data_IF_569377722125
#
_entry.id   IF_569377722125
#
_cell.length_a   1.000
_cell.length_b   1.000
_cell.length_c   1.000
_cell.angle_alpha   90.00
_cell.angle_beta   90.00
_cell.angle_gamma   90.00
#
_symmetry.space_group_name_H-M   'P 1'
#
loop_
_entity.id
_entity.type
_entity.pdbx_description
1 polymer ?
#
# COMPACT_ATOMS: atom_id res chain seq x y z
N UNK A 1 -6.54 -18.39 -13.38
CA UNK A 1 -8.31 -18.60 -12.78
C UNK A 1 -8.38 -18.89 -11.44
N UNK A 2 -8.42 -20.43 -11.99
CA UNK A 2 -8.65 -21.36 -10.84
C UNK A 2 -7.78 -21.59 -9.46
N UNK A 3 -6.55 -20.83 -9.82
CA UNK A 3 -5.76 -20.40 -8.97
C UNK A 3 -5.99 -19.61 -7.96
N UNK A 4 -6.45 -18.76 -8.53
CA UNK A 4 -6.88 -17.46 -7.38
C UNK A 4 -8.30 -17.73 -6.71
N UNK A 5 -8.98 -18.47 -7.45
CA UNK A 5 -10.79 -19.46 -6.72
C UNK A 5 -10.31 -19.89 -5.52
N UNK A 6 -9.18 -20.84 -5.44
CA UNK A 6 -8.71 -21.43 -4.63
C UNK A 6 -8.15 -20.99 -3.51
N UNK A 7 -6.84 -19.74 -3.89
CA UNK A 7 -6.51 -19.28 -2.75
C UNK A 7 -7.80 -18.19 -2.16
N UNK A 8 -8.17 -17.74 -2.66
CA UNK A 8 -9.39 -16.58 -2.00
C UNK A 8 -10.03 -17.73 -1.07
N UNK A 9 -10.84 -18.94 -1.32
CA UNK A 9 -11.91 -19.96 -0.74
C UNK A 9 -10.60 -20.00 0.84
N UNK A 10 -9.00 -20.49 0.29
CA UNK A 10 -8.45 -20.82 1.19
C UNK A 10 -8.32 -19.68 2.44
N UNK A 11 -7.76 -18.42 1.85
CA UNK A 11 -8.04 -17.16 3.22
C UNK A 11 -9.66 -16.83 3.56
N UNK A 12 -10.30 -17.11 2.65
CA UNK A 12 -11.72 -17.01 3.10
C UNK A 12 -12.37 -18.02 4.93
N UNK A 13 -11.65 -19.33 4.63
CA UNK A 13 -11.83 -19.99 5.67
C UNK A 13 -10.92 -20.05 6.93
N UNK A 14 -9.60 -18.68 6.54
CA UNK A 14 -8.90 -18.65 8.01
C UNK A 14 -9.39 -17.58 8.22
N UNK A 15 -9.58 -16.45 7.54
CA UNK A 15 -10.57 -15.09 8.19
C UNK A 15 -11.72 -14.42 8.27
N UNK A 16 -12.59 -15.74 8.12
CA UNK A 16 -14.12 -15.22 8.37
C UNK A 16 -14.51 -14.97 9.46
N UNK A 17 -14.95 -13.97 9.59
CA UNK A 17 -15.53 -12.90 10.91
C UNK A 17 -16.43 -13.84 11.36
N UNK A 18 -16.65 -15.33 11.15
CA UNK A 18 -17.28 -16.72 12.43
C UNK A 18 -16.14 -16.95 12.99
N UNK A 19 -14.62 -16.87 12.39
CA UNK A 19 -13.58 -17.86 13.35
C UNK A 19 -12.98 -16.71 13.94
N UNK A 20 -12.47 -15.28 12.97
CA UNK A 20 -11.51 -14.21 13.45
C UNK A 20 -11.99 -13.21 13.88
N UNK A 21 -13.79 -13.24 14.10
CA UNK A 21 -14.52 -12.13 14.94
C UNK A 21 -14.33 -10.77 14.27
N UNK A 22 -14.12 -9.55 14.94
CA UNK A 22 -14.28 -8.70 13.97
C UNK A 22 -12.68 -8.31 13.48
N UNK A 23 -12.03 -8.14 14.00
CA UNK A 23 -10.12 -8.21 12.33
C UNK A 23 -10.77 -9.05 11.70
N UNK A 24 -11.06 -10.66 11.73
CA UNK A 24 -11.75 -10.97 10.31
C UNK A 24 -12.63 -10.44 9.19
N UNK A 25 -13.44 -9.28 10.34
CA UNK A 25 -14.73 -9.20 8.95
C UNK A 25 -13.65 -7.85 7.87
N UNK A 26 -12.76 -7.56 8.55
CA UNK A 26 -11.59 -6.26 7.73
C UNK A 26 -11.15 -6.72 6.86
N UNK A 27 -10.34 -8.01 7.27
CA UNK A 27 -9.38 -8.87 6.35
C UNK A 27 -10.43 -9.72 5.39
N UNK A 28 -12.03 -10.15 5.44
CA UNK A 28 -12.93 -10.45 4.60
C UNK A 28 -13.14 -9.39 3.75
N UNK A 29 -13.12 -8.33 3.75
CA UNK A 29 -13.43 -6.96 3.15
C UNK A 29 -12.52 -7.26 2.08
N UNK A 30 -11.05 -6.63 2.63
CA UNK A 30 -10.06 -6.41 1.78
C UNK A 30 -9.80 -7.75 0.74
N UNK A 31 -10.11 -8.92 1.59
CA UNK A 31 -10.12 -9.90 0.35
C UNK A 31 -10.99 -10.14 -0.75
N UNK A 32 -12.19 -9.57 -0.50
CA UNK A 32 -13.09 -8.96 -1.39
C UNK A 32 -13.21 -8.44 -2.48
N UNK A 33 -12.16 -7.48 -1.92
CA UNK A 33 -11.56 -6.00 -2.84
C UNK A 33 -10.52 -6.01 -4.02
N UNK A 34 -9.89 -7.40 -3.11
CA UNK A 34 -8.61 -7.80 -3.91
C UNK A 34 -9.05 -9.03 -5.18
N UNK A 35 -10.19 -10.11 -4.81
CA UNK A 35 -10.99 -10.91 -5.71
C UNK A 35 -11.43 -10.03 -6.79
N UNK A 36 -12.02 -8.96 -6.19
CA UNK A 36 -12.87 -8.33 -7.76
C UNK A 36 -11.93 -7.44 -8.63
N UNK A 37 -10.96 -7.50 -8.37
CA UNK A 37 -9.56 -6.84 -9.07
C UNK A 37 -8.66 -7.88 -10.48
N UNK A 38 -8.58 -9.13 -9.40
CA UNK A 38 -7.71 -9.98 -9.72
C UNK A 38 -8.94 -11.32 -10.33
N UNK A 39 -9.67 -11.55 -10.31
CA UNK A 39 -10.88 -12.17 -11.13
C UNK A 39 -11.21 -12.23 -12.51
N UNK A 40 -11.30 -10.99 -13.01
CA UNK A 40 -11.51 -10.14 -14.26
C UNK A 40 -10.40 -9.99 -15.17
N UNK A 41 -10.06 -10.62 -16.48
CA UNK A 41 -8.33 -10.49 -16.77
C UNK A 41 -7.90 -9.47 -17.28
N UNK A 42 -9.22 -8.34 -17.74
CA UNK A 42 -9.29 -6.72 -18.17
C UNK A 42 -8.54 -6.39 -17.03
N UNK A 43 -8.66 -6.57 -15.88
CA UNK A 43 -8.60 -5.64 -14.44
C UNK A 43 -7.16 -5.96 -13.88
N UNK A 44 -7.31 -7.69 -14.30
CA UNK A 44 -5.88 -8.03 -13.78
C UNK A 44 -4.87 -7.37 -14.71
N UNK A 45 -4.76 -7.58 -16.00
CA UNK A 45 -3.73 -7.18 -16.58
C UNK A 45 -3.82 -5.62 -16.48
N UNK A 46 -4.36 -4.69 -16.29
CA UNK A 46 -3.90 -3.73 -15.85
C UNK A 46 -4.11 -3.32 -15.08
N UNK A 47 -3.88 -4.10 -13.69
CA UNK A 47 -3.22 -4.38 -12.01
C UNK A 47 -1.29 -4.79 -11.79
N UNK A 48 -1.76 -6.08 -13.29
CA UNK A 48 -0.39 -6.27 -13.33
C UNK A 48 0.38 -5.47 -14.27
N UNK A 49 0.30 -4.86 -14.92
CA UNK A 49 1.05 -3.73 -15.95
C UNK A 49 1.10 -2.39 -15.07
N UNK A 50 0.29 -1.99 -13.97
CA UNK A 50 0.48 -0.77 -12.95
C UNK A 50 1.83 -1.11 -12.35
N UNK A 51 2.16 -2.92 -11.67
CA UNK A 51 2.47 -2.95 -10.64
C UNK A 51 4.32 -3.47 -11.76
N UNK A 52 3.75 -3.70 -13.24
CA UNK A 52 4.98 -4.17 -13.92
C UNK A 52 5.38 -2.83 -14.43
N UNK A 53 4.72 -1.95 -14.30
CA UNK A 53 5.40 -0.09 -14.75
C UNK A 53 6.48 0.29 -13.68
N UNK A 54 5.87 0.26 -12.52
CA UNK A 54 6.79 0.32 -11.33
C UNK A 54 8.05 -0.58 -11.21
N UNK A 55 7.71 -1.84 -11.62
CA UNK A 55 9.16 -3.07 -11.86
C UNK A 55 9.62 -2.38 -13.23
N UNK A 56 9.03 -2.39 -14.04
CA UNK A 56 10.14 -1.51 -15.38
C UNK A 56 10.37 -0.15 -14.64
N UNK A 57 10.14 0.62 -14.27
CA UNK A 57 10.72 1.70 -13.50
C UNK A 57 11.67 2.03 -12.61
N UNK A 58 11.87 0.97 -11.57
CA UNK A 58 12.54 0.90 -10.76
C UNK A 58 13.02 -0.39 -10.28
N UNK A 59 13.72 -1.35 -11.00
CA UNK A 59 14.21 -2.73 -12.09
C UNK A 59 13.74 -3.42 -10.70
N UNK A 60 14.35 -5.12 -10.78
CA UNK A 60 13.67 -6.26 -10.31
C UNK A 60 13.88 -6.20 -8.60
N UNK A 61 14.28 -4.85 -8.00
CA UNK A 61 14.13 -4.18 -6.43
C UNK A 61 13.48 -3.40 -5.81
N UNK A 62 11.94 -3.20 -6.94
CA UNK A 62 10.60 -3.21 -6.21
C UNK A 62 9.93 -3.64 -5.10
N UNK A 63 10.60 -4.93 -4.32
CA UNK A 63 10.45 -4.94 -3.30
C UNK A 63 11.52 -4.44 -2.75
N UNK A 64 10.98 -3.23 -1.73
CA UNK A 64 11.88 -2.42 -0.69
C UNK A 64 12.67 -3.55 -0.08
N UNK A 65 13.86 -2.69 -0.27
CA UNK A 65 15.16 -3.22 0.35
C UNK A 65 15.11 -4.15 2.02
N UNK A 66 13.68 -3.47 2.82
CA UNK A 66 13.43 -3.92 3.90
C UNK A 66 12.44 -5.09 3.55
N UNK A 67 12.99 -6.29 4.22
CA UNK A 67 11.68 -7.58 4.28
C UNK A 67 10.88 -7.26 5.51
N UNK A 68 9.41 -7.82 5.83
CA UNK A 68 8.47 -7.21 6.64
C UNK A 68 8.48 -8.81 7.61
N UNK A 69 8.23 -8.11 9.02
CA UNK A 69 8.05 -9.64 9.93
C UNK A 69 7.17 -8.96 10.65
N UNK A 70 5.80 -10.17 10.43
CA UNK A 70 4.43 -10.15 10.83
C UNK A 70 3.40 -9.80 9.88
N UNK A 71 2.53 -9.15 10.82
CA UNK A 71 1.46 -8.51 9.53
C UNK A 71 2.00 -6.95 9.33
N UNK A 72 1.07 -6.88 8.02
CA UNK A 72 1.57 -5.11 7.62
C UNK A 72 1.24 -4.31 8.27
N UNK A 73 1.98 -3.48 9.11
CA UNK A 73 1.58 -2.21 10.01
C UNK A 73 1.25 -1.05 8.79
N UNK A 74 0.80 0.38 9.32
CA UNK A 74 0.29 1.51 8.48
C UNK A 74 2.21 2.10 8.56
N UNK A 75 2.55 2.32 9.58
CA UNK A 75 3.70 2.44 9.65
C UNK A 75 4.69 2.10 9.78
N UNK A 76 6.24 2.38 9.08
CA UNK A 76 7.52 1.45 9.10
C UNK A 76 8.33 2.48 9.14
N UNK A 77 10.05 2.16 9.59
CA UNK A 77 10.92 2.18 9.60
C UNK A 77 11.59 3.23 8.26
N UNK A 78 12.44 4.32 8.72
CA UNK A 78 13.08 4.51 7.40
C UNK A 78 14.07 4.72 7.35
N UNK A 79 15.34 4.85 7.29
CA UNK A 79 16.66 5.88 7.41
C UNK A 79 17.03 6.25 6.24
N UNK A 80 17.30 8.48 6.84
CA UNK A 80 18.28 8.73 6.11
C UNK A 80 19.53 8.95 6.35
N UNK A 81 19.85 7.63 5.04
CA UNK A 81 21.33 7.62 4.84
C UNK A 81 22.05 9.19 4.26
N UNK A 82 21.09 10.35 3.96
CA UNK A 82 22.06 11.88 3.37
C UNK A 82 22.47 12.39 4.97
N UNK A 83 21.59 12.05 6.32
CA UNK A 83 22.31 12.63 7.27
C UNK A 83 22.24 11.44 8.27
N UNK A 84 22.84 10.28 8.12
CA UNK A 84 23.18 9.26 8.81
C UNK A 84 24.70 9.25 8.63
N UNK A 85 25.32 9.80 10.36
CA UNK A 85 27.07 9.32 10.35
C UNK A 85 27.49 8.39 10.31
N UNK A 86 27.11 7.54 10.60
CA UNK A 86 27.03 5.53 11.00
C UNK A 86 27.69 5.55 12.53
N UNK A 87 27.09 5.86 12.83
CA UNK A 87 27.47 6.11 14.39
C UNK A 87 27.29 4.63 15.24
N UNK A 88 26.71 3.61 14.14
CA UNK A 88 26.20 2.67 14.47
C UNK A 88 25.03 2.01 15.73
N UNK A 89 24.52 2.96 16.73
CA UNK A 89 24.01 3.01 17.97
C UNK A 89 22.59 2.16 17.74
N UNK A 90 22.15 2.44 16.56
CA UNK A 90 20.72 1.62 16.17
C UNK A 90 20.72 0.21 15.95
N UNK A 91 22.42 -0.48 15.42
CA UNK A 91 22.46 -1.38 15.13
C UNK A 91 22.35 -2.35 16.70
N UNK A 92 23.30 -1.42 17.55
CA UNK A 92 23.70 -2.31 19.20
C UNK A 92 22.42 -2.34 19.53
N UNK A 93 21.33 -1.64 19.41
CA UNK A 93 19.85 -2.21 20.27
C UNK A 93 19.28 -3.12 19.42
N UNK A 94 19.18 -2.42 17.54
CA UNK A 94 18.27 -3.60 17.37
C UNK A 94 18.71 -4.15 15.70
N UNK A 95 19.54 -5.15 16.28
CA UNK A 95 20.81 -5.36 15.44
C UNK A 95 19.68 -6.67 14.20
N UNK A 96 18.36 -6.74 14.30
CA UNK A 96 18.07 -8.07 13.44
C UNK A 96 16.88 -6.58 12.85
N UNK A 97 16.56 -5.54 13.08
CA UNK A 97 16.02 -4.41 12.36
C UNK A 97 16.68 -3.55 11.85
N UNK A 98 18.16 -3.51 12.06
CA UNK A 98 18.91 -2.81 11.55
C UNK A 98 20.50 -2.91 11.07
N UNK A 99 21.09 -2.62 9.93
CA UNK A 99 22.25 -2.97 9.48
C UNK A 99 23.10 -1.90 8.88
N UNK A 100 24.27 -1.59 9.03
CA UNK A 100 25.62 -0.85 8.41
C UNK A 100 25.89 -1.28 7.13
N UNK A 101 25.41 -0.73 6.40
CA UNK A 101 25.87 -0.45 4.95
C UNK A 101 27.78 0.23 5.19
N UNK A 102 28.51 -0.90 4.78
CA UNK A 102 30.03 -0.69 4.86
C UNK A 102 30.18 -0.13 3.51
N UNK A 103 29.54 -0.11 2.50
CA UNK A 103 29.81 0.80 1.41
C UNK A 103 30.15 2.16 1.47
N UNK A 104 28.92 2.53 2.22
CA UNK A 104 28.31 4.02 2.04
C UNK A 104 28.45 4.67 3.58
N UNK A 105 28.26 3.68 4.60
CA UNK A 105 29.18 4.16 6.15
C UNK A 105 27.51 4.75 6.63
N UNK A 106 26.64 4.19 5.99
CA UNK A 106 25.54 4.35 6.43
C UNK A 106 24.48 3.54 7.12
N UNK A 107 23.51 3.62 8.16
CA UNK A 107 22.95 2.77 8.70
C UNK A 107 21.16 2.17 7.75
N UNK A 108 21.01 1.61 7.39
CA UNK A 108 19.52 0.92 6.87
C UNK A 108 18.72 0.28 7.70
N UNK A 109 17.50 -0.02 7.04
CA UNK A 109 16.35 -0.92 7.16
C UNK A 109 16.63 -2.22 6.63
N UNK A 110 16.69 -3.53 7.17
CA UNK A 110 16.72 -4.52 6.90
C UNK A 110 15.59 -5.68 7.01
N UNK A 111 15.50 -5.60 8.18
CA UNK A 111 13.87 -5.76 8.54
C UNK A 111 13.07 -5.10 9.64
N UNK A 112 11.58 -4.69 8.89
CA UNK A 112 10.88 -3.88 9.87
C UNK A 112 10.45 -4.91 10.38
N UNK A 113 10.87 -4.37 12.08
CA UNK A 113 10.00 -4.73 12.82
C UNK A 113 10.35 -6.31 13.29
N UNK A 114 11.77 -6.26 13.30
CA UNK A 114 12.81 -7.53 13.56
C UNK A 114 12.82 -7.91 15.18
N UNK A 115 13.15 -6.33 15.62
CA UNK A 115 12.88 -6.56 16.94
C UNK A 115 12.14 -6.33 17.92
N UNK A 116 11.69 -6.72 19.14
CA UNK A 116 10.73 -5.47 19.97
C UNK A 116 10.73 -4.83 20.04
N UNK A 117 9.29 -3.78 20.10
CA UNK A 117 9.33 -2.36 19.56
C UNK A 117 9.38 -1.68 20.36
N UNK A 118 9.92 -1.91 21.80
CA UNK A 118 10.76 -1.37 22.52
C UNK A 118 12.31 -1.18 22.53
N UNK A 119 12.37 -2.32 21.53
CA UNK A 119 14.23 -1.94 21.50
C UNK A 119 14.32 -0.77 20.07
N UNK A 120 13.30 -1.31 19.23
CA UNK A 120 12.95 -0.03 17.83
C UNK A 120 12.69 1.24 18.81
N UNK A 121 12.17 1.74 19.48
CA UNK A 121 12.00 2.96 20.25
C UNK A 121 13.05 3.39 20.53
N UNK A 122 13.51 2.21 21.39
CA UNK A 122 15.52 3.64 22.00
C UNK A 122 16.05 3.26 20.91
N UNK A 123 16.32 2.63 19.85
CA UNK A 123 16.89 2.73 18.53
C UNK A 123 16.69 4.17 18.04
N UNK A 124 15.41 4.48 17.64
CA UNK A 124 14.83 5.99 17.12
C UNK A 124 15.56 6.68 18.07
N UNK A 125 15.15 6.57 19.26
CA UNK A 125 15.50 8.04 20.48
C UNK A 125 17.08 7.92 20.43
N UNK A 126 17.94 6.69 20.44
CA UNK A 126 19.34 6.88 20.73
C UNK A 126 20.31 7.67 19.90
N UNK A 127 19.12 8.25 18.16
CA UNK A 127 20.23 8.42 17.42
C UNK A 127 20.60 10.08 17.25
N UNK A 128 21.70 10.05 17.40
CA UNK A 128 22.31 11.56 17.56
C UNK A 128 22.00 12.83 16.63
N UNK A 129 21.89 12.01 15.83
CA UNK A 129 21.33 13.07 14.48
C UNK A 129 19.82 12.61 13.57
N UNK A 130 18.95 11.93 14.78
CA UNK A 130 17.92 11.74 14.18
C UNK A 130 17.62 11.36 12.49
N UNK A 131 18.20 10.86 12.14
CA UNK A 131 18.03 10.08 10.94
C UNK A 131 17.05 8.69 10.52
N UNK A 132 16.31 8.55 11.75
CA UNK A 132 15.27 7.32 11.39
C UNK A 132 14.14 8.11 11.82
N UNK A 133 13.05 7.62 11.04
CA UNK A 133 11.82 8.36 10.72
C UNK A 133 11.02 7.05 10.46
N UNK A 134 9.86 7.56 11.20
CA UNK A 134 8.13 6.96 11.22
C UNK A 134 8.06 6.95 9.55
N UNK A 135 7.37 6.40 8.50
CA UNK A 135 6.73 6.89 7.50
C UNK A 135 5.68 5.77 6.81
N UNK A 136 4.53 5.64 6.33
CA UNK A 136 3.82 5.69 6.14
C UNK A 136 4.28 4.56 5.13
N UNK A 137 3.51 2.85 5.23
CA UNK A 137 4.12 2.07 4.64
C UNK A 137 4.05 1.65 2.94
N UNK A 138 2.97 2.67 2.64
CA UNK A 138 2.97 3.23 1.26
C UNK A 138 3.92 3.89 0.34
N UNK A 139 4.59 4.36 1.22
CA UNK A 139 5.67 5.76 0.60
C UNK A 139 7.04 5.16 1.23
N UNK A 140 7.47 4.13 1.63
CA UNK A 140 8.60 3.24 2.18
C UNK A 140 9.52 3.17 0.54
N UNK A 141 8.70 2.07 0.19
CA UNK A 141 9.35 1.70 -1.14
C UNK A 141 9.63 2.86 -2.27
N UNK A 142 9.17 3.89 -2.08
CA UNK A 142 9.45 4.97 -2.89
C UNK A 142 10.50 6.24 -1.96
N UNK A 143 10.75 6.19 -0.92
CA UNK A 143 11.70 6.61 -0.03
C UNK A 143 13.06 5.50 0.12
N UNK A 144 12.85 3.94 -0.15
CA UNK A 144 14.18 3.47 -0.23
C UNK A 144 14.58 3.39 -1.80
N UNK A 145 14.10 3.76 -2.72
CA UNK A 145 14.60 3.75 -4.19
C UNK A 145 15.08 5.38 -4.42
N UNK A 146 15.12 6.20 -3.54
CA UNK A 146 15.45 7.41 -3.85
C UNK A 146 16.59 7.72 -2.98
N UNK A 147 16.82 6.93 -1.82
CA UNK A 147 17.99 7.26 -1.35
C UNK A 147 19.08 6.11 -1.55
N UNK A 148 19.16 5.65 -2.67
CA UNK A 148 20.10 5.00 -2.98
C UNK A 148 20.68 5.55 -4.17
N UNK A 149 22.31 5.55 -4.04
CA UNK A 149 22.78 6.47 -5.32
C UNK A 149 23.13 5.75 -6.32
N UNK A 150 21.93 7.04 -7.73
CA UNK A 150 22.02 6.61 -8.99
C UNK A 150 23.36 6.76 -9.62
N UNK A 151 23.83 5.95 -10.39
CA UNK A 151 24.72 6.12 -11.49
C UNK A 151 23.98 7.59 -12.27
N UNK A 152 24.94 8.54 -11.96
CA UNK A 152 24.97 9.75 -12.94
C UNK A 152 25.30 9.74 -14.43
N UNK A 153 24.72 9.34 -15.83
CA UNK A 153 25.15 9.86 -16.68
C UNK A 153 26.12 10.70 -17.21
N UNK A 154 27.31 10.64 -17.39
CA UNK A 154 28.03 11.70 -17.28
C UNK A 154 28.59 12.04 -18.69
N UNK A 155 28.51 12.83 -19.54
CA UNK A 155 29.01 13.36 -20.52
C UNK A 155 30.19 14.16 -20.70
N UNK A 156 31.37 13.71 -20.52
CA UNK A 156 32.66 14.62 -20.52
C UNK A 156 33.99 13.43 -19.94
N UNK A 157 35.21 14.30 -20.14
CA UNK A 157 36.65 13.46 -19.38
C UNK A 157 36.36 13.02 -18.02
N UNK A 158 35.37 14.00 -17.07
CA UNK A 158 35.24 13.88 -15.59
C UNK A 158 33.95 13.17 -15.59
N UNK A 159 33.58 12.51 -16.83
CA UNK A 159 32.38 11.99 -16.99
C UNK A 159 31.90 10.93 -16.09
N UNK A 160 30.78 11.19 -15.11
CA UNK A 160 29.85 9.68 -14.10
C UNK A 160 30.02 10.25 -13.05
N UNK A 161 29.32 10.56 -11.82
CA UNK A 161 29.52 10.48 -10.35
C UNK A 161 28.21 9.93 -9.45
N UNK A 162 27.69 10.07 -8.47
CA UNK A 162 26.65 9.22 -7.81
C UNK A 162 25.97 10.38 -7.18
N UNK A 163 24.93 10.71 -7.51
CA UNK A 163 23.90 12.07 -7.01
C UNK A 163 22.80 11.21 -6.94
N UNK A 164 22.63 11.83 -5.48
CA UNK A 164 21.71 11.46 -4.64
C UNK A 164 20.72 12.86 -4.22
N UNK A 165 19.38 12.92 -4.39
CA UNK A 165 18.67 13.63 -3.78
C UNK A 165 19.40 14.01 -2.57
N UNK A 166 19.23 15.95 -2.48
CA UNK A 166 19.76 16.66 -0.95
C UNK A 166 18.32 15.98 -0.27
N UNK A 167 17.02 16.11 -0.66
CA UNK A 167 16.39 15.75 0.48
C UNK A 167 15.19 14.71 0.08
N UNK A 168 15.17 13.51 0.38
CA UNK A 168 14.66 12.69 -0.21
C UNK A 168 12.64 12.47 0.22
N UNK A 169 12.36 13.08 1.91
CA UNK A 169 10.81 13.05 1.29
C UNK A 169 10.30 14.08 0.18
N UNK A 170 11.07 15.26 -0.06
CA UNK A 170 10.60 16.17 -1.16
C UNK A 170 10.40 15.75 -2.22
N UNK A 171 11.68 14.93 -2.48
CA UNK A 171 11.97 14.16 -4.03
C UNK A 171 10.68 13.20 -4.31
N UNK A 172 9.96 11.94 -2.87
CA UNK A 172 8.98 11.32 -3.11
C UNK A 172 8.06 12.02 -3.36
N UNK A 173 8.01 13.15 -2.44
CA UNK A 173 6.62 13.81 -2.85
C UNK A 173 6.42 14.07 -3.73
N UNK A 174 7.71 15.07 -4.62
CA UNK A 174 7.43 14.95 -6.19
C UNK A 174 6.90 13.72 -7.06
N UNK A 175 7.47 12.88 -7.03
CA UNK A 175 7.46 11.51 -7.27
C UNK A 175 5.86 11.28 -7.38
N UNK A 176 5.47 11.12 -6.56
CA UNK A 176 4.05 11.04 -5.87
C UNK A 176 3.29 11.88 -6.64
N UNK A 177 3.04 13.28 -6.72
CA UNK A 177 2.70 14.12 -7.59
C UNK A 177 2.25 13.60 -8.85
N UNK A 178 3.74 13.74 -9.52
CA UNK A 178 3.94 12.89 -10.90
C UNK A 178 3.27 12.16 -11.35
N UNK A 179 3.21 11.16 -10.70
CA UNK A 179 2.15 10.05 -10.61
C UNK A 179 0.79 10.22 -10.69
N UNK A 180 0.08 10.79 -10.10
CA UNK A 180 -0.96 11.43 -9.78
C UNK A 180 -1.32 11.88 -10.93
N UNK A 181 -0.85 13.26 -11.74
CA UNK A 181 -0.95 14.26 -12.41
C UNK A 181 -0.53 13.29 -14.02
N UNK A 182 0.15 11.67 -13.81
CA UNK A 182 0.60 10.92 -15.10
C UNK A 182 -1.48 10.36 -15.27
N UNK A 183 -1.61 9.54 -14.33
CA UNK A 183 -2.92 8.82 -14.24
C UNK A 183 -3.82 9.89 -14.61
N UNK A 184 -4.54 10.98 -14.09
CA UNK A 184 -4.84 12.17 -14.57
C UNK A 184 -5.17 12.24 -15.85
N UNK A 185 -3.92 12.52 -16.62
CA UNK A 185 -3.64 12.90 -17.88
C UNK A 185 -4.55 11.55 -18.74
N UNK A 186 -3.65 10.06 -17.84
CA UNK A 186 -4.44 8.92 -18.89
C UNK A 186 -5.63 8.66 -18.76
N UNK A 187 -6.42 9.35 -17.55
CA UNK A 187 -7.89 9.19 -17.65
C UNK A 187 -8.75 10.30 -18.40
N UNK A 188 -8.19 11.37 -18.74
CA UNK A 188 -8.46 12.76 -19.61
C UNK A 188 -8.94 11.99 -20.95
N UNK A 189 -7.42 11.19 -21.14
CA UNK A 189 -7.91 10.47 -22.92
C UNK A 189 -8.24 9.64 -22.99
N UNK A 190 -8.60 9.11 -21.95
CA UNK A 190 -10.22 7.84 -22.18
C UNK A 190 -11.34 8.39 -22.64
N UNK A 191 -11.60 9.93 -22.19
CA UNK A 191 -13.10 10.39 -22.14
C UNK A 191 -12.72 10.96 -23.71
N UNK A 192 -11.85 11.04 -24.35
CA UNK A 192 -11.87 11.66 -26.14
C UNK A 192 -11.66 10.90 -26.63
N UNK A 193 -11.37 9.09 -26.63
CA UNK A 193 -11.29 8.12 -27.60
C UNK A 193 -12.23 7.07 -27.01
N UNK A 194 -13.41 7.01 -26.76
CA UNK A 194 -14.35 6.00 -26.47
C UNK A 194 -14.84 5.49 -27.68
N UNK A 195 -14.56 4.91 -28.45
CA UNK A 195 -15.64 3.61 -29.18
C UNK A 195 -16.31 3.11 -28.20
N UNK A 196 -17.58 2.80 -28.80
CA UNK A 196 -18.44 2.90 -27.71
C UNK A 196 -18.29 1.20 -27.25
N UNK A 197 -18.47 1.10 -25.94
CA UNK A 197 -18.60 -0.02 -24.50
C UNK A 197 -20.30 0.43 -24.57
N UNK A 198 -20.99 -0.74 -25.07
CA UNK A 198 -22.16 -0.89 -24.89
C UNK A 198 -22.61 -1.13 -23.38
N UNK A 199 -22.31 -0.17 -22.53
CA UNK A 199 -23.65 0.10 -20.96
C UNK A 199 -24.81 -0.10 -21.42
N UNK A 200 -25.39 -1.18 -21.29
CA UNK A 200 -26.62 -1.05 -21.32
C UNK A 200 -27.00 -0.46 -20.39
N UNK A 201 -27.53 1.04 -20.37
CA UNK A 201 -27.81 1.99 -20.23
C UNK A 201 -28.85 1.46 -19.24
N UNK A 202 -29.35 1.67 -18.21
CA UNK A 202 -30.58 1.15 -17.59
C UNK A 202 -31.64 2.41 -17.69
N UNK A 203 -32.26 1.47 -18.39
CA UNK A 203 -33.63 2.87 -18.79
C UNK A 203 -34.26 3.43 -17.49
N UNK A 204 -34.39 4.66 -17.41
CA UNK A 204 -35.12 5.22 -15.95
C UNK A 204 -36.06 4.46 -15.31
N UNK A 205 -36.66 4.08 -15.90
CA UNK A 205 -37.69 3.28 -15.48
C UNK A 205 -37.09 2.05 -14.64
N UNK A 206 -36.06 1.37 -14.72
CA UNK A 206 -35.11 0.33 -14.06
C UNK A 206 -34.37 1.03 -13.03
N UNK A 207 -33.51 2.49 -13.08
CA UNK A 207 -33.39 2.93 -12.14
C UNK A 207 -33.94 3.14 -10.94
N UNK A 208 -35.44 3.62 -11.28
CA UNK A 208 -36.46 3.94 -10.31
C UNK A 208 -36.64 2.41 -9.66
N UNK A 209 -36.90 1.61 -10.57
CA UNK A 209 -37.77 0.45 -9.70
C UNK A 209 -36.48 -0.62 -8.50
N UNK A 210 -35.42 -0.06 -8.98
CA UNK A 210 -34.14 -0.42 -7.78
C UNK A 210 -34.23 0.29 -6.55
N UNK A 211 -34.44 1.61 -6.61
CA UNK A 211 -34.49 2.28 -5.51
C UNK A 211 -35.84 2.61 -5.10
N UNK A 212 -37.06 2.07 -5.90
CA UNK A 212 -37.96 1.61 -5.02
C UNK A 212 -38.47 0.36 -4.36
N UNK A 213 -37.34 -0.72 -5.05
CA UNK A 213 -37.15 -1.87 -4.45
C UNK A 213 -36.17 -1.65 -3.14
N UNK A 214 -34.80 -0.74 -3.34
CA UNK A 214 -34.43 -1.09 -1.64
C UNK A 214 -35.19 -0.22 -0.81
N UNK A 215 -35.96 0.79 -0.94
CA UNK A 215 -36.67 1.51 -0.26
C UNK A 215 -38.01 0.17 0.61
N UNK A 216 -38.31 -0.31 -0.17
CA UNK A 216 -39.32 -1.39 0.09
C UNK A 216 -38.74 -2.39 1.23
N UNK A 217 -37.42 -2.77 0.93
CA UNK A 217 -36.67 -3.71 2.09
C UNK A 217 -36.53 -3.38 3.08
N UNK A 218 -36.17 -1.70 2.80
CA UNK A 218 -35.69 -1.03 4.23
C UNK A 218 -37.07 -0.84 5.38
N UNK A 219 -38.15 -0.29 4.22
CA UNK A 219 -39.35 0.06 5.60
C UNK A 219 -39.78 -1.30 5.86
N UNK A 220 -40.13 -2.45 4.77
CA UNK A 220 -40.06 -3.74 5.10
C UNK A 220 -39.26 -4.71 6.68
N UNK A 221 -38.17 -4.02 6.82
CA UNK A 221 -37.26 -3.87 7.83
C UNK A 221 -37.38 -3.23 8.96
N UNK A 222 -37.96 -2.39 8.51
CA UNK A 222 -38.37 -1.08 9.50
C UNK A 222 -39.39 -1.50 10.42
N UNK A 223 -40.23 -1.88 9.66
CA UNK A 223 -42.07 -2.65 10.40
C UNK A 223 -41.74 -3.61 11.09
N UNK A 224 -40.52 -4.59 10.76
CA UNK A 224 -40.57 -6.20 11.67
C UNK A 224 -40.03 -5.94 12.82
N UNK A 225 -38.89 -4.36 12.53
CA UNK A 225 -38.28 -4.30 13.88
C UNK A 225 -39.07 -3.55 14.89
N UNK A 226 -39.75 -2.57 13.97
CA UNK A 226 -40.57 -1.99 15.20
C UNK A 226 -41.73 -2.98 15.66
N UNK A 227 -42.73 -3.44 14.72
CA UNK A 227 -43.54 -4.73 15.43
C UNK A 227 -42.91 -5.28 16.46
N UNK A 228 -41.67 -5.78 16.45
CA UNK A 228 -41.00 -6.45 17.79
C UNK A 228 -40.75 -5.54 18.89
N UNK A 229 -40.63 -4.23 18.43
CA UNK A 229 -40.49 -3.49 19.26
C UNK A 229 -41.74 -3.15 20.04
N UNK A 230 -43.11 -3.30 19.42
CA UNK A 230 -44.03 -3.20 20.07
C UNK A 230 -44.88 -4.14 20.70
N UNK A 231 -44.21 -5.70 20.82
CA UNK A 231 -44.09 -6.56 21.45
C UNK A 231 -43.61 -6.75 22.49
N UNK A 232 -42.44 -5.86 22.68
CA UNK A 232 -41.52 -5.76 24.08
C UNK A 232 -42.41 -4.85 25.57
N UNK A 233 -43.57 -3.60 25.03
CA UNK A 233 -43.35 -2.51 25.55
C UNK A 233 -45.29 -2.63 26.03
N UNK A 234 -45.49 -4.43 26.18
CA UNK A 234 -47.36 -4.10 26.66
C UNK A 234 -46.98 -5.72 27.59
N UNK A 235 -46.37 -5.21 28.64
CA UNK A 235 -46.32 -6.07 29.75
C UNK A 235 -45.95 -4.85 30.93
#
# INVERSE_FOLDING_TARGET
>A
MQQIKEAYRKLQKKYHPDIAGQEGHEYTLMLNEAYKVLIKDDQRKEYDASIGSMKAKFGSNVSGFSSWKGPLRPQALFVDANNCIGCRECVHHASNTFEMDEALGCARVKVQYGDDDRKIDVSVDSCPVNCIHWVDSEELAVLEFLIQPQLKEGYGVFGGGWERPSNVFMAAKAFTKQLKQQAEAAQGQHKNGRVRSVEEEETPAQAEARVNATMKLNMERFNKIWGKFKHFFII
#
